data_IF_609310092406
#
_entry.id   IF_609310092406
#
_cell.length_a   1.000
_cell.length_b   1.000
_cell.length_c   1.000
_cell.angle_alpha   90.00
_cell.angle_beta   90.00
_cell.angle_gamma   90.00
#
_symmetry.space_group_name_H-M   'P 1'
#
loop_
_entity.id
_entity.type
_entity.pdbx_description
1 polymer ?
#
# COMPACT_ATOMS: atom_id res chain seq x y z
N UNK A 1 -14.33 25.57 27.28
CA UNK A 1 -13.53 24.45 27.21
C UNK A 1 -14.31 22.56 27.55
N UNK A 2 -15.16 22.45 28.50
CA UNK A 2 -15.72 20.69 28.05
C UNK A 2 -16.39 20.37 26.70
N UNK A 3 -16.65 21.43 25.85
CA UNK A 3 -17.19 21.54 24.25
C UNK A 3 -15.90 21.05 23.46
N UNK A 4 -15.06 21.81 23.90
CA UNK A 4 -13.89 21.52 22.70
C UNK A 4 -13.26 20.15 22.83
N UNK A 5 -12.86 19.93 24.00
CA UNK A 5 -12.39 18.52 24.35
C UNK A 5 -13.33 17.07 23.65
N UNK A 6 -14.72 17.36 23.51
CA UNK A 6 -15.61 16.37 23.09
C UNK A 6 -15.55 16.48 21.66
N UNK A 7 -15.08 17.86 21.14
CA UNK A 7 -14.79 17.86 19.83
C UNK A 7 -13.46 16.87 19.36
N UNK A 8 -12.52 17.39 19.89
CA UNK A 8 -11.04 16.77 19.49
C UNK A 8 -11.41 15.45 19.70
N UNK A 9 -11.93 14.77 20.64
CA UNK A 9 -12.32 13.64 21.00
C UNK A 9 -12.83 12.83 20.12
N UNK A 10 -14.03 13.91 19.15
CA UNK A 10 -14.88 13.15 18.35
C UNK A 10 -13.37 13.09 16.95
N UNK A 11 -12.66 14.07 16.90
CA UNK A 11 -11.73 14.02 15.40
C UNK A 11 -11.10 12.93 15.99
N UNK A 12 -10.23 12.60 17.21
CA UNK A 12 -9.17 11.62 17.45
C UNK A 12 -9.33 10.19 17.12
N UNK A 13 -11.08 10.25 17.20
CA UNK A 13 -11.88 8.87 16.65
C UNK A 13 -12.36 8.74 15.58
N UNK A 14 -12.44 9.30 14.68
CA UNK A 14 -12.50 9.51 13.26
C UNK A 14 -11.50 9.47 12.66
N UNK A 15 -10.14 9.85 12.87
CA UNK A 15 -8.85 9.77 12.13
C UNK A 15 -8.67 8.32 12.92
N UNK A 16 -8.51 7.64 13.83
CA UNK A 16 -8.01 6.47 14.46
C UNK A 16 -8.46 5.35 13.74
N UNK A 17 -10.14 6.20 13.30
CA UNK A 17 -10.94 4.89 12.48
C UNK A 17 -10.62 4.75 11.22
N UNK A 18 -9.60 5.74 10.95
CA UNK A 18 -9.20 5.77 8.99
C UNK A 18 -7.98 4.60 9.20
N UNK A 19 -6.97 4.98 9.92
CA UNK A 19 -5.50 4.10 10.30
C UNK A 19 -6.17 2.38 10.73
N UNK A 20 -7.16 2.51 11.74
CA UNK A 20 -7.66 1.40 12.15
C UNK A 20 -7.82 0.44 10.71
N UNK A 21 -9.19 1.33 10.08
CA UNK A 21 -9.42 0.36 8.43
C UNK A 21 -8.21 0.43 7.49
N UNK A 22 -7.22 1.13 7.53
CA UNK A 22 -5.89 0.82 6.70
C UNK A 22 -5.08 -0.54 6.92
N UNK A 23 -4.85 -0.12 8.51
CA UNK A 23 -3.92 -1.96 8.77
C UNK A 23 -4.87 -2.77 8.82
N UNK A 24 -6.30 -2.76 9.28
CA UNK A 24 -7.16 -4.22 8.43
C UNK A 24 -7.34 -4.30 7.50
N UNK A 25 -7.80 -3.55 5.90
CA UNK A 25 -6.95 -3.42 4.89
C UNK A 25 -5.79 -3.76 4.43
N UNK A 26 -4.85 -3.80 4.70
CA UNK A 26 -3.47 -4.54 4.94
C UNK A 26 -3.26 -5.70 5.19
N UNK A 27 -3.61 -5.62 6.63
CA UNK A 27 -3.71 -7.31 6.97
C UNK A 27 -4.38 -8.52 6.02
N UNK A 28 -5.29 -7.82 5.77
CA UNK A 28 -6.78 -8.76 5.03
C UNK A 28 -5.49 -9.16 3.60
N UNK A 29 -5.43 -8.34 3.11
CA UNK A 29 -4.73 -8.46 1.52
C UNK A 29 -3.56 -9.11 1.96
N UNK A 30 -2.68 -8.56 3.01
CA UNK A 30 -1.17 -9.81 3.28
C UNK A 30 -1.62 -11.14 3.59
N UNK A 31 -2.70 -11.45 4.30
CA UNK A 31 -3.42 -12.97 4.45
C UNK A 31 -3.76 -13.22 3.32
N UNK A 32 -4.28 -12.97 2.25
CA UNK A 32 -4.51 -13.41 0.99
C UNK A 32 -3.13 -13.67 0.11
N UNK A 33 -2.37 -12.71 0.01
CA UNK A 33 -0.85 -13.11 -0.35
C UNK A 33 -0.32 -14.23 -0.17
N UNK A 34 -0.41 -14.10 1.51
CA UNK A 34 0.28 -15.42 1.95
C UNK A 34 -0.40 -16.81 1.71
N UNK A 35 -1.63 -16.90 1.44
CA UNK A 35 -2.48 -18.36 1.56
C UNK A 35 -2.50 -18.96 -0.23
N UNK A 36 -2.48 -17.62 -1.01
CA UNK A 36 -2.88 -17.60 -2.46
C UNK A 36 -1.36 -17.53 -3.57
N UNK A 37 -0.41 -16.41 -3.39
CA UNK A 37 0.47 -16.62 -3.87
C UNK A 37 1.53 -16.34 -3.57
N UNK A 38 2.37 -16.56 -2.00
CA UNK A 38 3.77 -16.24 -1.55
C UNK A 38 4.37 -17.71 -2.23
N UNK A 39 3.88 -18.39 -2.20
CA UNK A 39 4.14 -20.19 -2.38
C UNK A 39 4.59 -20.14 -4.14
N UNK A 40 3.70 -19.64 -5.24
CA UNK A 40 3.64 -19.49 -6.07
C UNK A 40 3.89 -18.99 -7.01
N UNK A 41 5.49 -17.85 -7.21
CA UNK A 41 5.80 -16.78 -7.69
C UNK A 41 6.80 -17.63 -8.92
N UNK A 42 7.07 -18.93 -8.55
CA UNK A 42 7.50 -19.88 -10.05
C UNK A 42 6.51 -20.38 -11.18
N UNK A 43 4.91 -20.26 -10.56
CA UNK A 43 4.12 -20.11 -11.53
C UNK A 43 3.71 -19.02 -11.81
N UNK A 44 3.58 -18.18 -13.11
CA UNK A 44 3.46 -17.22 -13.34
C UNK A 44 1.69 -16.57 -13.33
N UNK A 45 0.67 -17.75 -13.89
CA UNK A 45 -0.68 -17.70 -14.23
C UNK A 45 -1.17 -17.38 -12.43
N UNK A 46 -0.92 -18.43 -11.43
CA UNK A 46 -1.27 -18.02 -9.91
C UNK A 46 -0.79 -16.95 -9.32
N UNK A 47 0.59 -16.54 -9.87
CA UNK A 47 1.03 -15.70 -9.61
C UNK A 47 0.44 -14.30 -10.16
N UNK A 48 0.48 -14.00 -11.09
CA UNK A 48 0.05 -12.57 -12.11
C UNK A 48 -1.46 -12.46 -11.66
N UNK A 49 -2.51 -13.28 -11.17
CA UNK A 49 -3.73 -13.65 -11.33
C UNK A 49 -3.85 -12.96 -9.47
N UNK A 50 -3.40 -13.53 -9.08
CA UNK A 50 -3.02 -12.83 -7.65
C UNK A 50 -2.47 -11.75 -7.12
N UNK A 51 -1.53 -10.97 -7.96
CA UNK A 51 -1.12 -9.63 -7.63
C UNK A 51 -1.80 -8.40 -8.91
N UNK A 52 -2.65 -9.57 -9.44
CA UNK A 52 -3.38 -8.39 -10.16
C UNK A 52 -4.59 -8.24 -9.81
N UNK A 53 -5.32 -9.14 -8.69
CA UNK A 53 -6.05 -8.92 -7.40
C UNK A 53 -5.97 -8.34 -6.30
N UNK A 54 -4.60 -7.97 -6.02
CA UNK A 54 -4.12 -7.25 -5.00
C UNK A 54 -3.74 -5.82 -5.42
N UNK A 55 -3.64 -5.74 -6.48
CA UNK A 55 -3.05 -4.17 -6.65
C UNK A 55 -4.33 -3.38 -7.85
N UNK A 56 -5.64 -4.33 -8.09
CA UNK A 56 -6.64 -3.89 -8.23
C UNK A 56 -6.46 -3.25 -10.33
N UNK A 57 -5.46 -4.46 -10.76
CA UNK A 57 -5.37 -4.28 -12.15
C UNK A 57 -7.28 -5.03 -12.72
N UNK A 58 -7.44 -4.21 -14.11
CA UNK A 58 -8.53 -4.50 -14.59
C UNK A 58 -8.67 -6.13 -15.67
N UNK A 59 -7.25 -5.74 -15.99
CA UNK A 59 -6.50 -6.79 -16.99
C UNK A 59 -4.69 -6.86 -16.97
N UNK A 60 -4.63 -8.05 -17.33
CA UNK A 60 -3.25 -7.58 -17.87
C UNK A 60 -3.15 -8.89 -19.58
N UNK A 61 -2.19 -8.28 -20.22
CA UNK A 61 -2.69 -9.29 -21.37
C UNK A 61 -1.90 -10.60 -20.88
N UNK A 62 -1.73 -11.94 -21.70
CA UNK A 62 -1.91 -13.07 -21.51
C UNK A 62 0.25 -13.65 -22.19
N UNK A 63 0.24 -12.48 -23.38
CA UNK A 63 1.24 -12.56 -23.85
C UNK A 63 1.92 -11.50 -23.69
N UNK A 64 3.00 -12.03 -23.25
CA UNK A 64 4.43 -10.35 -22.68
C UNK A 64 4.73 -9.53 -24.02
N UNK A 65 4.76 -8.62 -23.64
CA UNK A 65 5.28 -7.25 -24.69
C UNK A 65 6.56 -7.43 -25.05
N UNK A 66 7.05 -8.01 -23.87
CA UNK A 66 9.12 -9.03 -24.00
C UNK A 66 9.25 -9.77 -23.08
N UNK A 67 10.18 -10.57 -23.30
CA UNK A 67 10.44 -11.64 -22.55
C UNK A 67 12.21 -11.97 -22.85
N UNK A 68 12.50 -12.44 -21.55
CA UNK A 68 14.44 -12.92 -21.46
C UNK A 68 14.14 -13.94 -20.16
N UNK A 69 14.63 -14.80 -20.31
CA UNK A 69 14.75 -16.02 -19.53
C UNK A 69 16.52 -16.21 -19.60
N UNK A 70 17.14 -16.41 -18.38
CA UNK A 70 18.92 -17.07 -17.90
C UNK A 70 18.25 -18.17 -17.46
N UNK A 71 18.85 -19.08 -17.61
CA UNK A 71 18.60 -20.89 -16.76
C UNK A 71 20.36 -21.06 -17.02
N UNK A 72 21.08 -20.76 -16.32
CA UNK A 72 22.31 -21.41 -15.93
C UNK A 72 22.85 -21.72 -14.64
N UNK A 73 23.63 -22.90 -14.17
CA UNK A 73 23.89 -23.19 -13.11
C UNK A 73 24.39 -22.08 -12.02
N UNK A 74 24.60 -20.64 -12.47
CA UNK A 74 24.91 -20.02 -11.49
C UNK A 74 24.20 -18.39 -11.35
N UNK A 75 22.92 -18.35 -12.20
CA UNK A 75 22.02 -17.71 -12.44
C UNK A 75 20.58 -18.40 -13.32
N UNK A 76 19.78 -18.24 -12.55
CA UNK A 76 17.95 -18.50 -12.98
C UNK A 76 17.46 -17.15 -12.96
N UNK A 77 17.03 -16.93 -13.81
CA UNK A 77 15.22 -15.80 -13.35
C UNK A 77 14.43 -15.90 -14.89
N UNK A 78 13.66 -15.65 -14.90
CA UNK A 78 12.22 -15.03 -16.23
C UNK A 78 12.37 -13.32 -15.80
N UNK A 79 12.27 -12.67 -16.89
CA UNK A 79 11.80 -11.04 -17.20
C UNK A 79 11.02 -11.16 -18.31
N UNK A 80 9.84 -10.57 -17.88
CA UNK A 80 8.31 -10.74 -18.48
C UNK A 80 7.69 -9.00 -18.66
N UNK A 81 7.35 -8.44 -19.25
CA UNK A 81 6.80 -6.83 -19.23
C UNK A 81 5.51 -7.42 -20.08
N UNK A 82 4.32 -6.95 -19.32
CA UNK A 82 2.67 -7.15 -20.16
C UNK A 82 2.01 -6.12 -19.71
N UNK A 83 1.56 -5.85 -21.44
CA UNK A 83 0.60 -4.57 -20.77
C UNK A 83 -0.44 -5.19 -19.42
N UNK A 84 -1.00 -3.85 -19.19
CA UNK A 84 -1.85 -3.86 -18.07
C UNK A 84 -2.84 -2.35 -18.25
N UNK A 85 -3.92 -2.94 -17.47
CA UNK A 85 -5.26 -1.75 -17.06
C UNK A 85 -5.65 -1.54 -16.07
N UNK A 86 -5.43 -0.72 -15.33
CA UNK A 86 -6.40 -0.62 -14.26
C UNK A 86 -7.52 1.12 -14.45
N UNK A 87 -8.37 0.69 -13.14
CA UNK A 87 -9.25 2.34 -13.41
C UNK A 87 -9.09 2.46 -11.76
N UNK A 88 -9.02 4.06 -12.21
CA UNK A 88 -8.94 4.77 -10.65
C UNK A 88 -9.80 5.89 -11.36
N UNK A 89 -10.87 6.08 -10.04
CA UNK A 89 -11.95 6.98 -9.70
C UNK A 89 -12.58 7.58 -11.32
N UNK A 90 -13.37 6.37 -11.76
CA UNK A 90 -14.11 6.36 -13.06
C UNK A 90 -13.29 6.27 -14.34
N UNK A 91 -11.60 6.47 -14.55
CA UNK A 91 -10.62 6.91 -15.63
C UNK A 91 -10.21 5.24 -15.53
N UNK A 92 -10.00 5.45 -16.98
CA UNK A 92 -9.26 3.96 -17.16
C UNK A 92 -7.74 4.84 -17.58
N UNK A 93 -6.79 3.63 -17.15
CA UNK A 93 -5.70 3.72 -17.61
C UNK A 93 -4.75 2.29 -17.83
N UNK A 94 -3.90 2.48 -19.20
CA UNK A 94 -3.41 1.62 -19.45
C UNK A 94 -1.90 1.64 -19.02
N UNK A 95 -1.32 0.94 -18.95
CA UNK A 95 0.23 0.35 -18.35
C UNK A 95 1.18 -0.45 -18.84
N UNK A 96 2.13 -0.38 -18.39
CA UNK A 96 3.00 -2.00 -17.94
C UNK A 96 3.48 -2.53 -16.84
N UNK A 97 3.60 -3.84 -16.77
CA UNK A 97 4.16 -4.17 -15.70
C UNK A 97 5.13 -5.21 -15.57
N UNK A 98 6.30 -4.54 -15.36
CA UNK A 98 7.82 -5.44 -15.40
C UNK A 98 7.69 -6.31 -14.34
N UNK A 99 7.62 -7.56 -14.74
CA UNK A 99 7.59 -8.91 -13.29
C UNK A 99 8.85 -9.50 -13.50
N UNK A 100 9.44 -10.24 -12.48
CA UNK A 100 11.06 -11.02 -12.53
C UNK A 100 9.99 -12.03 -11.94
N UNK A 101 10.91 -13.29 -11.95
CA UNK A 101 9.94 -14.60 -11.56
C UNK A 101 11.30 -15.26 -11.81
N UNK A 102 11.04 -17.09 -11.31
CA UNK A 102 12.03 -18.11 -11.17
C UNK A 102 13.93 -17.46 -10.82
N UNK A 103 13.85 -16.89 -9.76
CA UNK A 103 14.90 -16.32 -9.57
C UNK A 103 16.05 -17.13 -8.50
N UNK A 104 16.84 -17.63 -9.27
CA UNK A 104 17.68 -18.36 -8.17
C UNK A 104 19.14 -17.67 -8.61
N UNK A 105 19.90 -17.72 -7.80
CA UNK A 105 20.88 -16.69 -7.31
C UNK A 105 22.09 -17.80 -6.74
N UNK A 106 23.37 -18.19 -7.22
CA UNK A 106 24.23 -18.98 -6.72
C UNK A 106 25.52 -18.03 -6.42
N UNK A 107 25.76 -17.93 -5.25
CA UNK A 107 27.48 -17.52 -5.11
C UNK A 107 28.53 -18.82 -4.27
N UNK A 108 29.64 -18.58 -4.93
CA UNK A 108 30.62 -20.12 -4.90
C UNK A 108 29.40 -21.39 -5.04
N UNK A 109 29.33 -21.39 -5.44
CA UNK A 109 28.20 -22.72 -5.76
C UNK A 109 27.21 -23.13 -4.23
N UNK A 110 26.69 -21.99 -3.77
CA UNK A 110 26.00 -22.12 -2.85
C UNK A 110 24.40 -21.15 -3.58
N UNK A 111 23.26 -21.75 -3.07
CA UNK A 111 22.13 -20.99 -3.49
C UNK A 111 22.18 -19.58 -2.05
N UNK A 112 21.64 -18.61 -2.72
CA UNK A 112 21.37 -17.54 -1.84
C UNK A 112 20.19 -17.12 -1.49
N UNK A 113 19.62 -17.55 -0.16
CA UNK A 113 18.61 -17.94 0.13
C UNK A 113 17.66 -16.53 0.27
N UNK A 114 16.54 -16.18 -0.13
CA UNK A 114 15.80 -15.13 -0.11
C UNK A 114 16.40 -13.88 -0.62
N UNK A 115 17.28 -13.90 -1.57
CA UNK A 115 17.41 -12.71 -2.33
C UNK A 115 16.84 -10.96 -2.34
N UNK A 116 17.55 -10.31 -2.32
CA UNK A 116 16.68 -8.97 -2.42
C UNK A 116 17.16 -8.32 -3.72
N UNK A 117 16.01 -8.10 -4.55
CA UNK A 117 16.12 -7.08 -5.89
C UNK A 117 15.68 -6.46 -5.53
N UNK A 118 16.71 -5.40 -6.96
CA UNK A 118 15.94 -4.20 -7.30
C UNK A 118 15.50 -4.30 -8.29
N UNK A 119 14.44 -4.09 -9.42
CA UNK A 119 14.10 -3.48 -10.45
C UNK A 119 14.17 -2.14 -10.99
N UNK A 120 14.81 -1.62 -11.91
CA UNK A 120 15.32 -0.35 -12.17
C UNK A 120 14.68 -0.01 -13.46
N UNK A 121 13.95 0.63 -14.02
CA UNK A 121 13.11 1.27 -15.28
C UNK A 121 13.71 2.31 -15.19
N UNK A 122 14.18 2.90 -16.70
CA UNK A 122 14.64 4.46 -17.10
C UNK A 122 13.64 4.72 -18.79
N UNK A 123 13.50 5.45 -18.51
CA UNK A 123 12.42 6.19 -19.69
C UNK A 123 12.91 6.79 -20.12
N UNK A 124 12.65 7.30 -21.70
CA UNK A 124 13.10 8.11 -22.30
C UNK A 124 12.95 9.86 -21.63
N UNK A 125 12.38 10.30 -21.02
CA UNK A 125 12.10 11.55 -20.94
C UNK A 125 11.36 11.47 -19.36
N UNK A 126 11.64 12.71 -18.79
CA UNK A 126 11.53 12.95 -17.34
C UNK A 126 9.95 13.19 -17.00
N UNK A 127 9.05 11.47 -16.57
CA UNK A 127 8.02 11.63 -16.69
C UNK A 127 7.75 11.09 -15.46
N UNK A 128 7.93 10.55 -14.27
CA UNK A 128 8.17 9.89 -13.27
C UNK A 128 8.52 10.63 -11.99
N UNK A 129 7.27 10.96 -11.12
CA UNK A 129 7.43 12.17 -10.04
C UNK A 129 7.67 11.64 -8.87
N UNK A 130 8.99 12.05 -8.19
CA UNK A 130 9.25 11.18 -7.18
C UNK A 130 9.72 12.43 -6.37
N UNK A 131 9.41 12.39 -4.99
CA UNK A 131 9.43 13.13 -3.90
C UNK A 131 9.61 15.02 -5.07
N UNK A 132 8.28 15.29 -5.53
CA UNK A 132 8.14 16.21 -6.07
C UNK A 132 8.86 16.96 -7.56
N UNK A 133 9.53 16.01 -7.80
CA UNK A 133 10.58 15.98 -8.96
C UNK A 133 10.37 14.82 -10.10
N UNK A 134 10.45 15.36 -11.20
CA UNK A 134 10.26 14.47 -11.94
C UNK A 134 11.93 13.99 -12.56
N UNK A 135 11.60 12.77 -13.10
CA UNK A 135 12.76 11.96 -13.48
C UNK A 135 12.34 11.09 -14.29
N UNK A 136 13.44 10.43 -14.77
CA UNK A 136 13.52 9.13 -15.96
C UNK A 136 13.26 8.03 -15.64
N UNK A 137 13.88 7.78 -14.00
CA UNK A 137 14.44 6.70 -13.25
C UNK A 137 13.32 6.06 -12.37
N UNK A 138 12.78 5.12 -12.53
CA UNK A 138 11.49 3.96 -11.61
C UNK A 138 12.53 3.37 -10.97
N UNK A 139 12.19 3.05 -9.28
CA UNK A 139 12.96 1.54 -8.81
C UNK A 139 12.31 1.29 -7.71
N UNK A 140 12.11 -0.20 -7.57
CA UNK A 140 11.78 -0.84 -6.87
C UNK A 140 12.49 -1.77 -6.43
N UNK A 141 12.27 -1.97 -4.65
CA UNK A 141 13.18 -2.93 -3.84
C UNK A 141 12.41 -4.04 -3.47
N UNK A 142 12.85 -5.18 -3.77
CA UNK A 142 11.59 -6.58 -2.95
C UNK A 142 12.77 -7.35 -2.38
N UNK A 143 12.22 -7.12 -0.79
CA UNK A 143 12.73 -7.89 -0.11
C UNK A 143 12.03 -9.44 0.09
N UNK A 144 11.57 -10.34 0.00
CA UNK A 144 11.28 -11.67 1.06
C UNK A 144 10.75 -12.07 2.17
N UNK A 145 11.81 -11.08 3.33
CA UNK A 145 11.92 -10.92 4.15
C UNK A 145 10.80 -10.29 4.76
N UNK A 146 10.46 -9.14 4.05
CA UNK A 146 9.03 -8.37 4.33
C UNK A 146 7.94 -8.72 4.49
N UNK A 147 7.00 -8.42 5.46
CA UNK A 147 5.67 -8.64 5.73
C UNK A 147 4.47 -8.12 4.99
N UNK A 148 4.92 -7.68 3.57
CA UNK A 148 4.27 -6.59 2.92
C UNK A 148 3.43 -7.19 1.36
N UNK A 149 2.49 -7.25 1.40
CA UNK A 149 1.99 -7.56 0.21
C UNK A 149 2.52 -6.56 -1.36
N UNK A 150 2.78 -5.18 -0.60
CA UNK A 150 3.53 -4.23 -1.70
C UNK A 150 5.20 -4.75 -1.88
N UNK A 151 6.12 -5.16 -1.12
CA UNK A 151 7.28 -5.86 -0.92
C UNK A 151 7.82 -6.70 -1.34
N UNK A 152 6.45 -7.82 -1.49
CA UNK A 152 6.65 -8.88 -1.49
C UNK A 152 6.67 -9.86 -3.20
N UNK A 153 6.73 -8.87 -3.99
CA UNK A 153 6.98 -9.40 -5.83
C UNK A 153 7.88 -8.48 -6.07
N UNK A 154 8.99 -8.49 -6.82
CA UNK A 154 9.81 -7.85 -7.89
C UNK A 154 8.97 -7.65 -8.97
N UNK A 155 8.17 -6.51 -8.69
CA UNK A 155 7.14 -6.56 -9.70
C UNK A 155 7.58 -4.50 -10.19
N UNK A 156 7.21 -4.19 -10.99
CA UNK A 156 7.07 -2.50 -11.14
C UNK A 156 6.22 -2.27 -12.15
N UNK A 157 5.35 -1.87 -12.05
CA UNK A 157 4.14 -1.16 -12.95
C UNK A 157 4.40 0.53 -13.01
N UNK A 158 4.04 0.60 -14.63
CA UNK A 158 4.03 2.30 -15.13
C UNK A 158 2.84 2.23 -15.44
N UNK A 159 2.13 3.24 -15.66
CA UNK A 159 0.93 3.20 -16.18
C UNK A 159 0.69 4.88 -16.84
N UNK A 160 0.17 5.32 -18.16
CA UNK A 160 -0.46 5.96 -18.79
C UNK A 160 -0.54 7.11 -18.40
N UNK A 161 -0.57 7.98 -17.07
CA UNK A 161 -0.87 8.72 -16.31
C UNK A 161 0.28 10.11 -16.19
N UNK A 162 -0.02 11.02 -15.70
CA UNK A 162 0.85 12.25 -15.05
C UNK A 162 1.39 11.87 -13.89
N UNK A 163 2.56 12.03 -13.92
CA UNK A 163 4.02 11.51 -12.75
C UNK A 163 3.99 10.09 -12.81
N UNK A 164 4.05 9.52 -13.88
CA UNK A 164 4.49 8.07 -14.12
C UNK A 164 5.33 8.01 -16.17
N UNK A 165 4.27 7.20 -16.84
CA UNK A 165 4.57 7.21 -18.55
C UNK A 165 4.21 8.90 -19.46
N UNK A 166 3.25 9.45 -18.05
CA UNK A 166 3.28 10.84 -18.54
C UNK A 166 3.64 12.02 -17.76
N UNK A 167 3.56 13.42 -18.40
CA UNK A 167 4.18 14.28 -18.01
C UNK A 167 3.22 15.38 -18.44
N UNK A 168 2.06 16.13 -17.94
CA UNK A 168 1.51 17.16 -18.21
C UNK A 168 1.49 18.51 -18.29
N UNK A 169 2.80 18.30 -17.15
CA UNK A 169 3.58 19.99 -16.45
C UNK A 169 4.68 20.31 -17.65
N UNK A 170 4.93 19.48 -18.33
CA UNK A 170 6.22 19.49 -19.37
C UNK A 170 6.02 20.15 -20.34
N UNK A 171 5.31 21.03 -20.85
CA UNK A 171 5.40 22.57 -21.60
C UNK A 171 4.91 23.36 -20.76
N UNK A 172 5.63 24.66 -20.57
CA UNK A 172 5.18 26.00 -20.34
C UNK A 172 3.76 26.78 -21.45
N UNK A 173 3.72 25.92 -22.51
CA UNK A 173 3.10 26.53 -23.75
C UNK A 173 1.69 25.84 -23.42
N UNK A 174 1.12 26.84 -23.32
CA UNK A 174 -0.80 26.28 -23.62
C UNK A 174 -0.90 25.83 -24.79
N UNK A 175 -0.56 24.97 -25.85
CA UNK A 175 -0.34 24.57 -27.00
C UNK A 175 0.26 22.64 -27.55
N UNK A 176 1.06 22.46 -26.24
CA UNK A 176 1.63 21.19 -26.84
C UNK A 176 0.96 20.24 -26.33
N UNK A 177 1.25 18.67 -26.58
CA UNK A 177 0.73 17.48 -26.56
C UNK A 177 1.41 17.42 -25.39
N UNK A 178 0.93 16.30 -24.31
CA UNK A 178 1.27 15.73 -23.40
C UNK A 178 3.15 14.84 -23.42
N UNK A 179 3.59 14.98 -22.96
CA UNK A 179 5.04 14.84 -22.72
C UNK A 179 5.09 12.97 -22.53
N UNK A 180 4.90 12.25 -23.78
CA UNK A 180 4.83 10.73 -23.19
C UNK A 180 6.22 9.99 -23.46
N UNK A 181 6.27 9.16 -22.45
CA UNK A 181 7.52 8.59 -22.25
C UNK A 181 7.76 6.83 -22.52
N UNK A 182 8.79 6.51 -23.12
CA UNK A 182 9.03 4.97 -23.69
C UNK A 182 9.88 4.42 -22.45
N UNK A 183 10.11 2.80 -22.36
CA UNK A 183 11.10 2.56 -21.33
C UNK A 183 11.98 2.18 -22.64
N UNK A 184 13.50 3.24 -22.14
CA UNK A 184 14.88 3.07 -22.79
C UNK A 184 15.19 1.61 -21.87
N UNK A 185 15.57 1.82 -20.72
CA UNK A 185 16.27 0.38 -20.53
C UNK A 185 15.46 0.12 -19.00
N UNK A 186 16.37 -1.30 -18.68
CA UNK A 186 15.69 -2.24 -17.20
C UNK A 186 16.67 -3.14 -16.66
N UNK A 187 16.98 -2.37 -16.03
CA UNK A 187 18.14 -2.90 -14.78
C UNK A 187 17.74 -3.89 -13.66
N UNK A 188 18.08 -4.93 -13.53
CA UNK A 188 18.05 -5.93 -12.70
C UNK A 188 19.57 -5.71 -11.59
N UNK A 189 18.97 -5.65 -10.65
CA UNK A 189 20.28 -5.81 -9.42
C UNK A 189 20.00 -6.64 -8.00
N UNK A 190 20.82 -7.06 -7.56
CA UNK A 190 20.62 -7.96 -6.33
C UNK A 190 21.41 -7.92 -5.42
N UNK A 191 20.75 -8.08 -4.05
CA UNK A 191 21.81 -8.06 -2.99
C UNK A 191 21.53 -9.72 -1.99
N UNK A 192 22.70 -10.30 -1.40
CA UNK A 192 22.54 -11.19 -0.71
C UNK A 192 22.36 -10.55 1.36
N UNK A 193 21.77 -9.07 0.93
CA UNK A 193 21.47 -8.77 2.10
C UNK A 193 22.67 -8.09 3.11
N UNK A 194 24.05 -8.23 2.72
CA UNK A 194 24.97 -7.56 3.25
C UNK A 194 24.41 -5.79 2.84
N UNK A 195 25.27 -5.23 3.84
CA UNK A 195 24.46 -4.03 4.14
C UNK A 195 26.22 -2.70 4.37
N UNK A 196 25.89 -1.86 4.07
CA UNK A 196 27.08 -0.31 4.24
C UNK A 196 26.90 -0.13 5.62
N UNK A 197 27.85 1.32 5.54
CA UNK A 197 28.18 1.33 7.06
C UNK A 197 26.60 2.57 7.17
N UNK A 198 25.99 2.71 6.68
CA UNK A 198 24.40 3.77 6.71
C UNK A 198 23.32 2.58 7.44
N UNK A 199 24.08 1.23 6.90
CA UNK A 199 22.63 -0.01 7.39
C UNK A 199 21.73 -0.12 6.23
N UNK A 200 22.15 0.95 4.64
CA UNK A 200 21.40 0.33 3.23
C UNK A 200 22.20 -1.00 2.65
N UNK A 201 21.12 -1.81 1.84
CA UNK A 201 21.57 -2.90 1.52
C UNK A 201 22.43 -2.10 0.23
N UNK A 202 23.69 -3.28 0.09
CA UNK A 202 24.80 -2.92 -0.64
C UNK A 202 24.05 -4.17 -2.18
N UNK A 203 23.95 -3.74 -3.59
CA UNK A 203 24.15 -4.69 -4.55
C UNK A 203 25.02 -5.09 -5.48
N UNK A 204 25.14 -5.86 -5.82
CA UNK A 204 26.00 -6.45 -6.73
C UNK A 204 27.80 -6.74 -6.15
N UNK A 205 27.70 -6.63 -4.78
CA UNK A 205 28.67 -6.58 -4.34
C UNK A 205 29.71 -7.88 -4.84
N UNK A 206 28.79 -9.39 -4.49
CA UNK A 206 29.46 -10.26 -5.20
C UNK A 206 30.08 -10.46 -6.72
N UNK A 207 28.99 -9.53 -7.56
CA UNK A 207 29.66 -9.40 -9.19
C UNK A 207 30.60 -8.28 -8.98
N UNK A 208 31.64 -7.99 -8.48
CA UNK A 208 32.30 -6.88 -8.73
C UNK A 208 31.73 -5.30 -8.86
N UNK A 209 30.75 -5.25 -8.25
CA UNK A 209 29.56 -4.09 -9.03
C UNK A 209 28.53 -4.26 -10.34
N UNK A 210 28.67 -5.29 -11.03
CA UNK A 210 28.25 -4.87 -12.26
C UNK A 210 26.52 -6.00 -12.13
N UNK A 211 26.34 -5.06 -12.91
CA UNK A 211 24.13 -5.69 -13.00
C UNK A 211 24.09 -6.86 -12.90
N UNK A 212 23.39 -7.67 -12.33
CA UNK A 212 22.82 -8.96 -12.94
C UNK A 212 22.25 -8.58 -14.32
N UNK A 213 21.47 -8.05 -14.76
CA UNK A 213 21.12 -8.04 -16.14
C UNK A 213 20.49 -6.39 -16.60
N UNK A 214 21.08 -6.43 -17.60
CA UNK A 214 20.55 -4.79 -18.27
C UNK A 214 19.66 -5.10 -19.84
N UNK A 215 18.60 -4.64 -19.68
CA UNK A 215 18.03 -4.87 -21.09
C UNK A 215 18.11 -3.12 -21.74
N UNK A 216 18.15 -2.99 -22.85
CA UNK A 216 18.11 -1.50 -23.61
C UNK A 216 17.91 -1.79 -24.97
N UNK A 217 17.33 -0.12 -25.21
CA UNK A 217 16.95 -0.11 -26.91
C UNK A 217 18.12 0.05 -27.87
N UNK A 218 19.53 0.09 -27.41
CA UNK A 218 20.75 0.57 -27.88
C UNK A 218 21.97 -0.67 -27.66
N UNK A 219 23.00 -0.58 -27.61
CA UNK A 219 23.94 -1.15 -27.80
C UNK A 219 24.61 -1.26 -26.48
N UNK A 220 24.29 -2.07 -25.37
CA UNK A 220 24.96 -2.77 -23.63
C UNK A 220 26.64 -2.01 -24.01
N UNK A 221 26.50 -1.37 -23.23
CA UNK A 221 27.98 -0.52 -23.01
C UNK A 221 28.41 -0.31 -21.56
N UNK A 222 27.59 -0.80 -20.23
CA UNK A 222 27.58 -1.04 -19.26
C UNK A 222 28.09 -2.43 -18.86
N UNK A 223 28.28 -2.60 -17.75
CA UNK A 223 29.25 -3.93 -16.94
C UNK A 223 27.63 -4.54 -16.49
N UNK A 224 27.05 -6.39 -17.23
CA UNK A 224 26.19 -6.26 -16.19
C UNK A 224 26.74 -8.36 -16.94
N UNK A 225 26.28 -8.96 -16.08
CA UNK A 225 26.39 -10.23 -16.18
C UNK A 225 25.67 -10.66 -17.63
N UNK A 226 24.74 -10.38 -17.90
CA UNK A 226 23.54 -10.99 -19.15
C UNK A 226 23.16 -9.34 -19.08
N UNK A 227 22.96 -9.52 -21.05
CA UNK A 227 22.84 -8.36 -21.33
C UNK A 227 21.91 -8.33 -22.54
N UNK A 228 21.23 -7.40 -23.06
CA UNK A 228 20.35 -7.14 -24.03
C UNK A 228 19.94 -6.16 -25.02
N UNK A 229 20.02 -6.12 -25.96
CA UNK A 229 20.21 -4.99 -26.44
C UNK A 229 18.91 -5.29 -27.83
N UNK A 230 17.42 -6.20 -27.52
CA UNK A 230 16.46 -5.70 -28.71
C UNK A 230 15.06 -5.38 -27.41
N UNK A 231 15.54 -4.87 -26.48
CA UNK A 231 14.57 -3.76 -25.44
C UNK A 231 13.26 -3.25 -26.73
N UNK A 232 12.24 -2.99 -27.07
CA UNK A 232 11.77 -2.45 -27.30
C UNK A 232 10.01 -2.32 -27.35
N UNK A 233 9.75 -1.63 -27.22
CA UNK A 233 8.33 -1.11 -26.72
C UNK A 233 7.34 0.11 -26.99
N UNK A 234 6.99 0.35 -27.68
CA UNK A 234 6.14 1.60 -28.23
C UNK A 234 4.61 1.51 -27.22
N UNK A 235 4.13 2.71 -27.44
CA UNK A 235 3.19 3.15 -26.97
C UNK A 235 2.03 2.69 -27.22
N UNK A 236 2.04 2.37 -28.03
CA UNK A 236 0.72 1.01 -29.35
C UNK A 236 0.84 -0.11 -28.47
N UNK A 237 1.56 -0.50 -28.24
CA UNK A 237 1.81 -2.05 -27.84
C UNK A 237 1.02 -2.50 -26.57
N UNK A 238 1.19 -1.04 -25.55
CA UNK A 238 0.34 -1.51 -24.34
C UNK A 238 -1.12 -0.50 -24.19
N UNK A 239 -1.31 0.42 -24.95
CA UNK A 239 -2.06 1.64 -24.67
C UNK A 239 -3.12 0.69 -25.68
N UNK A 240 -4.15 -0.34 -25.02
CA UNK A 240 -4.98 -1.42 -25.53
C UNK A 240 -6.48 -0.62 -25.16
N UNK A 241 -6.38 0.99 -24.25
CA UNK A 241 -7.90 1.06 -24.57
C UNK A 241 -8.20 1.87 -25.58
N UNK A 242 -7.75 2.04 -26.60
CA UNK A 242 -7.84 2.63 -28.04
C UNK A 242 -8.46 1.46 -28.78
N UNK A 243 -8.10 0.12 -28.35
CA UNK A 243 -8.50 -0.57 -29.46
C UNK A 243 -10.11 -1.19 -28.49
N UNK A 244 -10.32 -0.94 -27.41
CA UNK A 244 -12.00 -0.90 -27.00
C UNK A 244 -12.77 -0.78 -27.75
N UNK A 245 -13.90 -1.49 -28.16
CA UNK A 245 -15.38 -1.48 -28.72
C UNK A 245 -16.09 -0.02 -28.39
N UNK A 246 -15.80 0.39 -26.88
CA UNK A 246 -16.61 1.26 -26.05
C UNK A 246 -15.51 1.59 -24.99
N UNK A 247 -15.70 1.94 -24.18
CA UNK A 247 -15.12 3.15 -23.01
C UNK A 247 -14.45 2.09 -22.10
N UNK A 248 -15.30 0.95 -21.49
CA UNK A 248 -14.37 -0.03 -21.17
C UNK A 248 -14.14 -1.35 -22.17
N UNK A 249 -13.16 -2.68 -22.08
CA UNK A 249 -13.30 -3.70 -22.65
C UNK A 249 -14.33 -4.35 -22.53
N UNK A 250 -14.92 -5.31 -23.53
CA UNK A 250 -16.20 -5.89 -23.76
C UNK A 250 -15.49 -7.48 -23.62
N UNK A 251 -16.35 -8.61 -23.64
CA UNK A 251 -15.88 -9.99 -23.75
C UNK A 251 -15.18 -10.53 -24.92
N UNK A 252 -15.51 -9.47 -26.11
CA UNK A 252 -15.12 -9.58 -27.44
C UNK A 252 -13.61 -9.41 -27.24
N UNK A 253 -13.62 -7.92 -26.75
CA UNK A 253 -12.19 -7.40 -26.78
C UNK A 253 -11.26 -8.49 -25.81
N UNK A 254 -11.98 -9.08 -24.89
CA UNK A 254 -10.67 -9.45 -23.38
C UNK A 254 -10.27 -10.83 -25.11
N UNK A 255 -11.24 -11.78 -25.37
CA UNK A 255 -10.70 -12.53 -26.30
C UNK A 255 -9.84 -12.59 -27.24
N UNK A 256 -10.09 -11.00 -27.79
CA UNK A 256 -9.59 -10.45 -29.25
C UNK A 256 -7.98 -9.93 -28.79
N UNK A 257 -7.34 -9.66 -27.96
CA UNK A 257 -6.67 -8.89 -27.48
C UNK A 257 -5.83 -9.78 -26.57
N UNK A 258 -6.62 -10.84 -25.85
CA UNK A 258 -5.71 -11.95 -25.31
C UNK A 258 -5.79 -11.50 -23.86
N UNK A 259 -6.63 -10.75 -22.83
CA UNK A 259 -6.55 -10.24 -22.00
C UNK A 259 -6.88 -11.03 -20.61
N UNK A 260 -6.32 -11.59 -19.64
CA UNK A 260 -6.72 -12.13 -18.70
C UNK A 260 -7.52 -10.93 -17.60
N UNK A 261 -8.81 -11.22 -17.29
CA UNK A 261 -9.50 -10.23 -16.55
C UNK A 261 -10.24 -11.30 -15.06
N UNK A 262 -9.77 -11.93 -15.08
CA UNK A 262 -9.93 -12.81 -13.50
C UNK A 262 -9.40 -12.34 -12.38
N UNK A 263 -10.07 -12.49 -11.35
CA UNK A 263 -9.57 -11.96 -10.04
C UNK A 263 -9.71 -12.92 -8.62
N UNK A 264 -8.94 -13.07 -7.62
CA UNK A 264 -9.08 -13.77 -6.65
C UNK A 264 -10.52 -13.03 -6.19
N UNK A 265 -10.66 -14.20 -5.18
CA UNK A 265 -11.95 -13.64 -4.42
C UNK A 265 -11.13 -13.09 -3.22
N UNK A 266 -11.60 -11.92 -2.63
CA UNK A 266 -10.97 -11.30 -1.59
C UNK A 266 -11.75 -11.20 -0.43
N UNK A 267 -13.34 -11.55 -0.51
CA UNK A 267 -14.21 -11.33 0.51
C UNK A 267 -14.86 -12.73 1.10
N UNK A 268 -14.10 -13.30 0.82
CA UNK A 268 -13.52 -14.96 2.11
C UNK A 268 -12.26 -14.22 3.22
N UNK A 269 -11.63 -13.16 2.70
CA UNK A 269 -10.77 -12.73 3.43
C UNK A 269 -11.21 -10.90 4.40
N UNK A 270 -11.83 -10.83 4.35
CA UNK A 270 -13.03 -9.86 4.87
C UNK A 270 -13.23 -10.09 6.45
N UNK A 271 -12.74 -10.78 7.11
CA UNK A 271 -12.62 -11.52 8.80
C UNK A 271 -11.66 -11.04 9.48
N UNK A 272 -10.90 -10.68 8.19
CA UNK A 272 -9.43 -10.05 8.63
C UNK A 272 -9.85 -8.23 9.01
N UNK A 273 -9.81 -7.54 8.35
CA UNK A 273 -10.66 -6.61 8.29
C UNK A 273 -11.71 -6.38 9.56
N UNK A 274 -12.74 -7.11 9.78
CA UNK A 274 -13.76 -6.92 10.74
C UNK A 274 -12.93 -6.75 11.94
N UNK A 275 -11.95 -8.02 12.19
CA UNK A 275 -11.49 -8.13 13.13
C UNK A 275 -11.09 -7.08 14.07
N UNK A 276 -10.23 -6.08 13.59
CA UNK A 276 -9.43 -4.62 13.79
C UNK A 276 -10.16 -4.04 14.27
N UNK A 277 -11.70 -3.57 12.93
CA UNK A 277 -13.23 -2.67 13.42
C UNK A 277 -13.23 -2.64 14.92
N UNK A 278 -13.76 -4.49 15.02
CA UNK A 278 -13.90 -4.98 15.95
C UNK A 278 -13.47 -4.41 17.44
N UNK A 279 -12.73 -4.90 17.31
CA UNK A 279 -11.64 -4.59 18.47
C UNK A 279 -10.96 -2.86 19.18
N UNK A 280 -11.31 -1.82 18.08
CA UNK A 280 -11.15 -0.60 17.82
C UNK A 280 -12.64 -0.31 18.29
N UNK A 281 -13.87 -0.64 18.06
CA UNK A 281 -14.87 -0.15 18.30
C UNK A 281 -15.03 -0.07 19.85
N UNK A 282 -14.83 -1.69 20.00
CA UNK A 282 -14.91 -1.98 22.07
C UNK A 282 -14.09 -0.98 22.94
N UNK A 283 -12.45 -0.98 21.88
CA UNK A 283 -11.90 -0.08 22.57
C UNK A 283 -12.49 1.48 22.57
N UNK A 284 -13.52 2.01 21.52
CA UNK A 284 -13.68 3.17 21.46
C UNK A 284 -14.61 3.11 22.62
N UNK A 285 -15.68 2.60 22.69
CA UNK A 285 -16.56 2.05 23.83
C UNK A 285 -16.07 2.42 25.17
N UNK A 286 -15.48 1.37 25.06
CA UNK A 286 -14.88 1.65 26.63
C UNK A 286 -14.37 3.10 27.15
N UNK A 287 -13.14 3.15 26.09
CA UNK A 287 -12.70 4.67 26.09
C UNK A 287 -13.65 5.96 26.58
N UNK A 288 -14.66 5.73 25.80
CA UNK A 288 -15.96 6.35 25.81
C UNK A 288 -16.86 6.72 26.91
N UNK A 289 -17.20 5.32 27.95
CA UNK A 289 -17.31 5.30 29.02
C UNK A 289 -16.78 6.25 30.15
N UNK A 290 -15.62 5.46 29.92
CA UNK A 290 -14.86 6.09 31.38
C UNK A 290 -14.37 7.55 31.24
N UNK A 291 -14.40 8.04 29.98
CA UNK A 291 -14.43 9.44 30.02
C UNK A 291 -16.16 10.61 30.23
N UNK A 292 -17.48 9.91 29.77
CA UNK A 292 -18.18 10.90 29.68
C UNK A 292 -19.11 10.17 30.98
N UNK A 293 -18.84 8.71 31.03
CA UNK A 293 -20.39 8.40 31.23
C UNK A 293 -20.11 7.39 33.20
N UNK A 294 -18.59 7.61 33.46
CA UNK A 294 -18.09 6.81 34.47
C UNK A 294 -18.25 7.55 36.02
N UNK A 295 -18.15 9.13 35.73
CA UNK A 295 -18.02 9.78 36.57
C UNK A 295 -19.60 9.71 36.65
N UNK A 296 -21.06 9.93 36.16
CA UNK A 296 -21.86 10.09 36.28
C UNK A 296 -22.22 9.09 36.90
N UNK A 297 -22.22 7.73 36.47
CA UNK A 297 -22.49 6.45 36.98
C UNK A 297 -22.35 6.05 38.49
N UNK A 298 -20.89 6.56 38.81
CA UNK A 298 -20.08 6.23 40.23
C UNK A 298 -21.50 7.35 40.94
N UNK A 299 -21.68 8.54 40.45
CA UNK A 299 -22.67 9.71 41.60
C UNK A 299 -23.76 8.80 41.89
N UNK A 300 -24.84 8.39 40.98
CA UNK A 300 -25.57 7.98 40.65
C UNK A 300 -25.68 6.93 41.51
N UNK A 301 -24.97 6.13 41.46
CA UNK A 301 -24.69 4.64 42.42
C UNK A 301 -24.51 5.11 44.22
N UNK A 302 -23.44 6.37 43.96
CA UNK A 302 -23.59 6.64 45.10
C UNK A 302 -25.03 7.55 46.06
N UNK A 303 -25.40 8.09 45.32
CA UNK A 303 -27.29 8.65 45.76
C UNK A 303 -27.49 7.57 46.08
N UNK A 304 -27.78 6.49 45.17
CA UNK A 304 -28.93 5.17 45.28
C UNK A 304 -28.31 4.35 46.88
N UNK A 305 -27.12 4.91 47.00
CA UNK A 305 -26.52 3.91 48.07
C UNK A 305 -26.81 4.67 49.15
N UNK A 306 -26.74 6.10 48.96
CA UNK A 306 -27.19 7.08 50.10
C UNK A 306 -28.71 7.14 50.44
N UNK A 307 -29.78 6.86 49.35
CA UNK A 307 -30.79 6.78 49.69
C UNK A 307 -31.38 5.56 50.23
N UNK A 308 -30.73 4.47 49.98
CA UNK A 308 -31.08 3.02 50.95
C UNK A 308 -30.82 3.09 52.37
N UNK A 309 -29.75 3.56 52.63
CA UNK A 309 -29.42 4.13 54.14
C UNK A 309 -29.66 4.72 54.61
N UNK A 310 -30.88 5.62 54.43
CA UNK A 310 -31.51 6.90 55.37
C UNK A 310 -33.01 5.99 55.37
N UNK A 311 -33.03 5.93 56.75
CA UNK A 311 -34.71 5.87 57.24
C UNK A 311 -34.61 7.53 56.95
N UNK A 312 -35.91 7.60 56.01
CA UNK A 312 -36.74 8.32 56.15
C UNK A 312 -36.99 9.81 57.20
N UNK A 313 -35.85 10.52 57.08
CA UNK A 313 -35.89 11.92 57.56
C UNK A 313 -35.01 12.62 56.34
N UNK A 314 -35.89 13.93 55.45
CA UNK A 314 -35.83 14.86 55.49
C UNK A 314 -34.71 16.19 55.65
N UNK A 315 -33.18 16.10 55.72
CA UNK A 315 -32.57 17.67 56.50
C UNK A 315 -33.40 18.26 55.79
N UNK A 316 -33.57 18.57 56.88
CA UNK A 316 -34.30 20.22 56.78
C UNK A 316 -33.04 21.54 56.83
N UNK A 317 -33.04 22.07 55.87
CA UNK A 317 -32.00 23.23 55.56
C UNK A 317 -31.95 23.95 57.01
N UNK A 318 -30.64 24.52 57.72
CA UNK A 318 -30.77 24.98 58.99
C UNK A 318 -31.43 26.71 58.41
N UNK A 319 -32.42 27.50 58.59
CA UNK A 319 -32.43 28.83 58.15
C UNK A 319 -31.06 30.18 59.09
N UNK A 320 -31.55 30.85 57.97
CA UNK A 320 -30.09 31.68 57.81
C UNK A 320 -29.59 33.11 58.88
N UNK A 321 -31.27 33.25 59.18
CA UNK A 321 -31.72 34.44 60.18
C UNK A 321 -31.82 33.86 61.62
N UNK A 322 -30.75 34.02 62.36
CA UNK A 322 -30.59 33.89 63.97
C UNK A 322 -31.07 35.79 64.21
N UNK A 323 -32.04 35.64 64.61
CA UNK A 323 -32.87 37.05 65.15
C UNK A 323 -32.47 37.15 66.78
N UNK A 324 -32.15 38.60 66.56
CA UNK A 324 -31.57 38.74 68.11
C UNK A 324 -32.26 38.93 69.24
N UNK A 325 -32.17 38.12 70.39
CA UNK A 325 -33.58 38.54 71.95
C UNK A 325 -32.19 39.58 72.51
N UNK A 326 -32.25 39.81 73.05
CA UNK A 326 -32.02 41.08 74.08
C UNK A 326 -31.99 39.96 75.61
N UNK A 327 -30.82 40.19 76.22
CA UNK A 327 -30.90 39.65 77.55
C UNK A 327 -31.42 40.45 78.39
N UNK A 328 -32.58 39.82 78.75
CA UNK A 328 -33.35 40.15 80.02
C UNK A 328 -32.17 40.53 81.61
N UNK A 329 -31.65 41.42 81.96
CA UNK A 329 -31.23 41.34 83.20
C UNK A 329 -31.74 40.71 84.33
N UNK A 330 -31.75 40.10 85.42
CA UNK A 330 -32.42 39.17 86.29
C UNK A 330 -32.37 40.07 87.54
N UNK A 331 -33.11 40.63 88.16
CA UNK A 331 -32.93 41.80 89.49
C UNK A 331 -34.45 41.70 89.71
N UNK A 332 -34.63 41.38 90.89
CA UNK A 332 -35.78 41.46 92.16
C UNK A 332 -36.84 40.51 92.66
N UNK A 333 -36.52 40.14 93.68
CA UNK A 333 -37.35 39.45 94.89
C UNK A 333 -38.03 38.29 94.14
#
# INVERSE_FOLDING_TARGET
MKWIGRIIYIFVVLFAALYVAQIGYIARNNKYYVEEIQDHWNDTEIFLNGVSTLQFLEYYQETPLYTYAVDTDDLSFDLNIYAVGTTYSDVFYDGIMVFVNNIEIYEDDVLVENPIIKLTVNTSEDTILIDEEYQNQGSVVYDPSTESFYSNAPILMLFDVDGNLINSNGTEDDSSDDLVSTIERITLDYSNRSTNEDNAYQFNTDLNGEALFIAQTSTVTDNAMYTDDTLLIEASDYQLSEQFSDETFTDSDVTTLGLITDHGDLTIYQWELIKYIVVYAVAVFILTYFIFFHKLVKAKRQRDRQGNNEDGTPKMSEPIFKDYVPKENEDGK
#
